data_IF_953451250115
#
_entry.id   IF_953451250115
#
_cell.length_a   1.000
_cell.length_b   1.000
_cell.length_c   1.000
_cell.angle_alpha   90.00
_cell.angle_beta   90.00
_cell.angle_gamma   90.00
#
_symmetry.space_group_name_H-M   'P 1'
#
loop_
_entity.id
_entity.type
_entity.pdbx_description
1 polymer ?
#
# COMPACT_ATOMS: atom_id res chain seq x y z
N UNK A 1 35.82 2.78 -17.08
CA UNK A 1 36.24 2.51 -15.57
C UNK A 1 34.91 2.44 -14.70
N UNK A 2 34.81 2.01 -14.31
CA UNK A 2 34.08 1.57 -12.83
C UNK A 2 34.11 2.81 -11.89
N UNK A 3 33.42 3.85 -11.93
CA UNK A 3 33.02 4.48 -11.20
C UNK A 3 32.33 3.82 -9.72
N UNK A 4 32.46 3.20 -8.37
CA UNK A 4 32.07 2.61 -7.69
C UNK A 4 31.34 4.11 -6.85
N UNK A 5 29.98 4.05 -6.41
CA UNK A 5 29.19 5.46 -5.91
C UNK A 5 29.80 4.74 -4.27
N UNK A 6 29.77 6.14 -3.54
CA UNK A 6 29.87 6.05 -2.15
C UNK A 6 28.25 5.15 -1.29
N UNK A 7 29.12 3.76 -0.81
CA UNK A 7 28.18 3.03 -0.14
C UNK A 7 28.35 3.50 1.41
N UNK A 8 27.34 4.58 1.78
CA UNK A 8 27.06 4.63 3.64
C UNK A 8 26.54 3.75 4.15
N UNK A 9 28.05 3.00 4.68
CA UNK A 9 27.08 1.71 5.70
C UNK A 9 27.13 1.72 6.96
N UNK A 10 26.04 2.14 7.73
CA UNK A 10 25.71 2.30 9.12
C UNK A 10 24.71 1.10 8.97
N UNK A 11 25.55 0.05 10.32
CA UNK A 11 24.89 -0.94 10.27
C UNK A 11 24.29 -2.12 9.90
N UNK A 12 25.01 -2.77 8.36
CA UNK A 12 24.88 -3.40 7.51
C UNK A 12 23.52 -3.74 6.46
N UNK A 13 23.03 -2.43 6.62
CA UNK A 13 22.41 -2.55 5.29
C UNK A 13 22.49 -1.64 4.45
N UNK A 14 22.44 -2.24 3.00
CA UNK A 14 22.93 -1.30 1.68
C UNK A 14 21.29 -0.80 1.49
N UNK A 15 21.73 0.62 1.50
CA UNK A 15 21.04 2.09 0.62
C UNK A 15 21.17 2.28 -0.11
N UNK A 16 20.26 2.11 -1.48
CA UNK A 16 20.27 3.01 -2.75
C UNK A 16 19.63 4.54 -2.31
N UNK A 17 20.15 5.49 -1.37
CA UNK A 17 19.74 6.31 -2.03
C UNK A 17 19.98 7.00 -3.25
N UNK A 18 19.30 7.03 -4.35
CA UNK A 18 19.36 7.30 -5.51
C UNK A 18 18.94 8.91 -5.35
N UNK A 19 20.70 9.71 -4.95
CA UNK A 19 20.08 10.76 -5.00
C UNK A 19 20.60 11.66 -5.87
N UNK A 20 19.17 12.28 -6.98
CA UNK A 20 19.57 12.95 -8.32
C UNK A 20 19.95 14.14 -7.86
N UNK A 21 19.52 14.75 -7.06
CA UNK A 21 19.91 16.11 -6.48
C UNK A 21 21.72 17.03 -6.03
N UNK A 22 22.51 15.88 -6.06
CA UNK A 22 23.70 16.02 -6.00
C UNK A 22 24.86 15.96 -6.66
N UNK A 23 24.43 16.06 -8.27
CA UNK A 23 25.06 15.97 -9.40
C UNK A 23 25.21 17.63 -10.10
N UNK A 24 24.54 18.76 -9.41
CA UNK A 24 24.66 19.69 -10.21
C UNK A 24 25.10 21.17 -8.98
N UNK A 25 26.52 20.49 -8.29
CA UNK A 25 27.34 22.20 -8.16
C UNK A 25 28.11 22.28 -9.76
N UNK A 26 27.55 22.90 -10.59
CA UNK A 26 28.47 23.02 -11.56
C UNK A 26 27.37 24.28 -12.64
N UNK A 27 27.75 25.71 -12.11
CA UNK A 27 27.08 26.96 -12.90
C UNK A 27 27.04 26.71 -13.97
N UNK A 28 25.58 26.73 -14.17
CA UNK A 28 25.02 27.42 -15.91
C UNK A 28 23.47 27.86 -15.45
N UNK A 29 23.50 29.32 -15.43
CA UNK A 29 22.24 29.86 -15.48
C UNK A 29 21.08 29.11 -16.61
N UNK A 30 20.60 28.50 -16.69
CA UNK A 30 19.67 27.80 -17.66
C UNK A 30 19.64 26.22 -17.84
N UNK A 31 18.93 26.02 -16.59
CA UNK A 31 18.21 24.77 -16.49
C UNK A 31 17.13 24.71 -15.82
N UNK A 32 15.35 24.83 -16.81
CA UNK A 32 14.41 24.60 -15.86
C UNK A 32 14.56 22.72 -15.82
N UNK A 33 14.79 22.70 -14.73
CA UNK A 33 14.50 20.85 -14.44
C UNK A 33 12.80 20.74 -13.85
N UNK A 34 12.22 20.18 -15.21
CA UNK A 34 10.89 19.83 -14.72
C UNK A 34 10.75 18.14 -14.66
N UNK A 35 10.76 17.57 -13.34
CA UNK A 35 10.53 16.18 -13.67
C UNK A 35 9.96 15.86 -12.32
N UNK A 36 9.14 15.69 -11.95
CA UNK A 36 8.59 14.81 -10.44
C UNK A 36 9.39 13.99 -10.42
N UNK A 37 9.69 14.10 -9.02
CA UNK A 37 10.62 12.87 -8.11
C UNK A 37 9.70 11.88 -7.53
N UNK A 38 10.01 10.37 -8.20
CA UNK A 38 8.83 9.72 -7.76
C UNK A 38 10.06 8.81 -6.78
N UNK A 39 9.33 8.44 -5.29
CA UNK A 39 9.94 7.63 -4.32
C UNK A 39 9.86 6.27 -4.57
N UNK A 40 10.67 5.35 -4.45
CA UNK A 40 10.57 4.08 -4.34
C UNK A 40 10.82 3.62 -3.23
N UNK A 41 9.95 2.88 -2.48
CA UNK A 41 10.08 2.04 -1.35
C UNK A 41 10.20 0.18 -1.69
N UNK A 42 10.79 -0.07 -0.35
CA UNK A 42 10.39 -1.78 -1.06
C UNK A 42 9.55 -2.35 0.17
N UNK A 43 8.74 -3.30 0.04
CA UNK A 43 7.58 -3.79 0.80
C UNK A 43 7.96 -4.32 2.31
N UNK A 44 9.26 -5.12 1.87
CA UNK A 44 9.90 -6.13 3.28
C UNK A 44 10.96 -5.15 3.67
N UNK A 45 11.21 -3.97 3.71
CA UNK A 45 12.70 -3.56 4.13
C UNK A 45 12.50 -2.98 5.56
N UNK A 46 13.26 -3.72 6.79
CA UNK A 46 13.58 -2.85 8.14
C UNK A 46 13.78 -1.53 7.80
N UNK A 47 14.18 -0.91 6.46
CA UNK A 47 14.24 0.90 6.36
C UNK A 47 13.08 1.63 6.41
N UNK A 48 11.81 0.74 6.53
CA UNK A 48 10.71 1.30 7.05
C UNK A 48 10.48 2.45 8.04
N UNK A 49 11.33 2.48 8.90
CA UNK A 49 11.85 3.06 9.83
C UNK A 49 12.52 3.86 9.56
N UNK A 50 13.39 4.36 8.48
CA UNK A 50 14.27 5.33 7.86
C UNK A 50 14.08 5.67 6.36
N UNK A 51 12.74 5.06 5.94
CA UNK A 51 12.35 6.15 5.01
C UNK A 51 12.19 7.56 5.19
N UNK A 52 13.21 8.65 4.68
CA UNK A 52 13.02 9.88 4.52
C UNK A 52 11.37 10.50 4.21
N UNK A 53 10.65 10.35 4.98
CA UNK A 53 9.06 10.56 5.50
C UNK A 53 9.18 12.05 5.90
N UNK A 54 8.28 12.69 5.60
CA UNK A 54 9.05 14.23 6.55
C UNK A 54 8.15 14.54 7.54
N UNK A 55 7.26 13.47 7.71
CA UNK A 55 6.81 13.15 8.99
C UNK A 55 7.03 11.56 9.76
N UNK A 56 7.05 11.95 11.23
CA UNK A 56 7.27 10.56 11.98
C UNK A 56 6.11 9.89 11.63
N UNK A 57 6.28 8.49 11.76
CA UNK A 57 5.15 7.22 11.69
C UNK A 57 3.86 7.80 12.73
N UNK A 58 2.54 7.65 12.67
CA UNK A 58 1.37 7.81 13.66
C UNK A 58 0.57 6.61 13.50
N UNK A 59 0.04 6.02 14.89
CA UNK A 59 -0.59 5.13 14.62
C UNK A 59 -2.19 5.78 14.18
N UNK A 60 -3.34 5.05 13.46
CA UNK A 60 -4.31 5.07 13.23
C UNK A 60 -5.38 3.71 13.55
N UNK A 61 -6.23 3.86 13.88
CA UNK A 61 -7.42 2.77 14.13
C UNK A 61 -8.36 2.72 12.83
N UNK A 62 -8.59 2.02 11.97
CA UNK A 62 -9.70 2.25 10.95
C UNK A 62 -11.10 2.01 11.56
N UNK A 63 -11.46 2.91 11.35
CA UNK A 63 -13.19 2.79 12.00
C UNK A 63 -14.08 2.71 10.64
N UNK A 64 -13.61 2.77 9.28
CA UNK A 64 -14.61 2.88 8.67
C UNK A 64 -14.96 0.91 8.43
N UNK A 65 -16.30 0.59 8.12
CA UNK A 65 -16.59 -0.48 7.37
C UNK A 65 -15.97 -1.16 6.55
N UNK A 66 -15.17 -2.32 5.92
CA UNK A 66 -14.74 -3.04 5.32
C UNK A 66 -15.98 -4.24 5.16
N UNK A 67 -16.32 -4.53 3.57
CA UNK A 67 -16.80 -5.82 3.61
C UNK A 67 -15.58 -6.99 2.93
N UNK A 68 -15.76 -7.84 3.06
CA UNK A 68 -15.23 -9.15 2.66
C UNK A 68 -16.09 -10.28 2.50
N UNK A 69 -15.35 -11.16 0.76
CA UNK A 69 -16.00 -12.65 0.66
C UNK A 69 -14.99 -13.56 0.28
N UNK A 70 -14.99 -14.63 0.44
CA UNK A 70 -13.83 -15.56 -0.02
C UNK A 70 -13.82 -15.79 -1.77
N UNK A 71 -12.54 -15.35 -1.99
CA UNK A 71 -12.42 -16.07 -3.48
C UNK A 71 -12.13 -17.11 -3.89
N UNK A 72 -13.39 -17.46 -4.90
CA UNK A 72 -13.82 -19.31 -4.63
C UNK A 72 -12.69 -19.98 -5.38
N UNK A 73 -12.72 -21.23 -6.08
CA UNK A 73 -11.47 -21.32 -7.24
C UNK A 73 -12.13 -21.23 -8.73
N UNK A 74 -13.62 -20.91 -8.83
CA UNK A 74 -13.99 -20.64 -9.79
C UNK A 74 -13.63 -19.20 -10.27
N UNK A 75 -13.37 -18.53 -9.58
CA UNK A 75 -13.12 -17.07 -10.01
C UNK A 75 -11.27 -17.13 -10.26
N UNK A 76 -10.61 -17.96 -10.22
CA UNK A 76 -9.34 -18.38 -10.53
C UNK A 76 -8.70 -17.32 -11.64
N UNK A 77 -9.76 -16.95 -12.92
CA UNK A 77 -9.84 -16.93 -14.25
C UNK A 77 -10.33 -15.07 -14.10
N UNK A 78 -10.77 -14.66 -12.68
CA UNK A 78 -11.91 -13.50 -13.13
C UNK A 78 -10.43 -12.01 -12.56
N UNK A 79 -10.64 -10.97 -13.28
CA UNK A 79 -10.12 -10.08 -12.83
C UNK A 79 -11.50 -8.75 -12.29
N UNK A 80 -10.67 -8.30 -11.43
CA UNK A 80 -11.57 -6.92 -10.03
C UNK A 80 -11.21 -6.11 -10.38
N UNK A 81 -11.64 -4.84 -10.33
CA UNK A 81 -11.83 -3.51 -10.76
C UNK A 81 -12.61 -2.68 -9.60
N UNK A 82 -11.49 -1.84 -8.90
CA UNK A 82 -11.70 -0.90 -8.04
C UNK A 82 -12.51 0.40 -9.26
N UNK A 83 -13.83 0.54 -8.27
CA UNK A 83 -14.34 1.89 -9.31
C UNK A 83 -13.64 2.74 -9.84
N UNK A 84 -14.12 2.86 -11.31
CA UNK A 84 -12.76 3.64 -11.96
C UNK A 84 -12.20 3.12 -12.70
N UNK A 85 -11.79 2.05 -12.21
CA UNK A 85 -10.28 1.28 -13.19
C UNK A 85 -11.08 0.32 -14.16
N UNK A 86 -12.32 0.19 -14.24
CA UNK A 86 -13.47 -0.93 -15.59
C UNK A 86 -12.53 -0.56 -17.13
N UNK A 87 -11.86 0.27 -17.14
CA UNK A 87 -11.18 0.68 -18.80
C UNK A 87 -9.60 -0.39 -18.96
N UNK A 88 -9.20 -0.39 -17.55
CA UNK A 88 -7.88 -1.42 -17.37
C UNK A 88 -8.06 -2.28 -17.94
N UNK A 89 -6.87 -2.96 -18.63
CA UNK A 89 -7.10 -4.55 -19.36
C UNK A 89 -7.52 -5.72 -18.36
N UNK A 90 -7.83 -6.60 -18.72
CA UNK A 90 -8.26 -7.66 -17.61
C UNK A 90 -7.17 -8.94 -18.16
N UNK A 91 -6.81 -9.03 -16.25
CA UNK A 91 -5.80 -9.50 -16.25
C UNK A 91 -5.97 -10.86 -14.71
N UNK A 92 -6.57 -12.20 -15.38
CA UNK A 92 -6.48 -13.35 -14.52
C UNK A 92 -5.91 -13.37 -13.37
N UNK A 93 -6.19 -13.14 -12.51
CA UNK A 93 -5.82 -13.63 -11.54
C UNK A 93 -5.66 -11.82 -10.34
N UNK A 94 -5.97 -10.98 -11.01
CA UNK A 94 -5.74 -9.57 -10.65
C UNK A 94 -6.76 -9.04 -10.05
N UNK A 95 -6.16 -7.89 -9.23
CA UNK A 95 -7.75 -6.79 -8.80
C UNK A 95 -6.70 -5.57 -9.61
N UNK A 96 -7.70 -4.76 -9.99
CA UNK A 96 -6.77 -3.39 -10.51
C UNK A 96 -7.70 -2.23 -8.88
N UNK A 97 -6.73 -1.88 -8.36
CA UNK A 97 -6.82 -1.35 -7.04
C UNK A 97 -6.67 0.28 -7.74
N UNK A 98 -7.22 1.00 -6.71
CA UNK A 98 -6.82 2.66 -6.99
C UNK A 98 -5.22 2.64 -7.57
N UNK A 99 -4.89 2.03 -6.76
CA UNK A 99 -3.51 2.21 -6.76
C UNK A 99 -2.35 1.78 -7.43
N UNK A 100 -3.12 0.56 -7.82
CA UNK A 100 -2.10 -0.46 -9.28
C UNK A 100 -2.40 -1.71 -9.18
N UNK A 101 -2.04 -2.30 -10.02
CA UNK A 101 -2.51 -3.86 -10.28
C UNK A 101 -1.66 -4.56 -8.84
N UNK A 102 -2.92 -5.38 -9.03
CA UNK A 102 -2.01 -6.13 -7.30
C UNK A 102 -2.59 -7.87 -7.67
N UNK A 103 -1.80 -8.73 -7.62
CA UNK A 103 -2.17 -10.44 -7.51
C UNK A 103 -3.11 -10.76 -6.72
N UNK A 104 -4.38 -11.32 -6.43
CA UNK A 104 -4.87 -12.37 -5.66
C UNK A 104 -4.58 -14.05 -5.72
N UNK A 105 -4.62 -14.38 -4.61
CA UNK A 105 -4.65 -16.10 -4.70
C UNK A 105 -6.00 -16.64 -4.65
N UNK A 106 -6.75 -17.75 -5.09
CA UNK A 106 -7.79 -18.43 -4.17
C UNK A 106 -7.74 -18.67 -2.92
N UNK A 107 -8.86 -18.55 -2.41
CA UNK A 107 -8.93 -19.20 -1.05
C UNK A 107 -8.53 -17.59 0.24
N UNK A 108 -7.85 -16.21 -0.67
CA UNK A 108 -7.73 -14.87 -0.43
C UNK A 108 -9.26 -14.65 0.13
N UNK A 109 -9.17 -13.20 0.47
CA UNK A 109 -10.46 -12.65 0.79
C UNK A 109 -10.44 -11.27 -0.49
N UNK A 110 -12.02 -11.33 -1.24
CA UNK A 110 -11.61 -9.94 -1.94
C UNK A 110 -12.79 -9.07 -0.71
N UNK A 111 -11.86 -8.11 -0.33
CA UNK A 111 -12.21 -7.08 0.32
C UNK A 111 -12.75 -5.75 -0.15
N UNK A 112 -13.53 -5.00 0.03
CA UNK A 112 -14.42 -3.81 -0.20
C UNK A 112 -14.39 -2.69 0.90
N UNK A 113 -14.07 -1.69 0.16
CA UNK A 113 -13.80 -0.50 1.25
C UNK A 113 -15.15 0.29 0.76
N UNK A 114 -15.32 1.49 1.78
CA UNK A 114 -16.79 2.41 1.78
C UNK A 114 -16.59 2.94 0.56
N UNK A 115 -16.18 3.51 -0.59
CA UNK A 115 -16.14 3.85 -1.72
C UNK A 115 -15.95 2.96 -2.74
N UNK A 116 -16.27 1.27 -2.34
CA UNK A 116 -16.18 0.37 -3.30
C UNK A 116 -14.44 0.04 -3.46
N UNK A 117 -13.60 0.54 -3.09
CA UNK A 117 -12.28 0.42 -3.18
C UNK A 117 -12.36 -0.65 -2.96
N UNK A 118 -11.65 -1.89 -4.06
CA UNK A 118 -11.24 -3.10 -3.94
C UNK A 118 -9.72 -3.70 -3.57
N UNK A 119 -9.24 -4.62 -2.49
CA UNK A 119 -8.10 -4.94 -2.48
C UNK A 119 -8.38 -6.85 -2.32
N UNK A 120 -7.23 -6.92 -2.67
CA UNK A 120 -7.02 -8.73 -1.84
C UNK A 120 -6.53 -8.61 -0.21
N UNK A 121 -6.93 -9.79 0.64
CA UNK A 121 -6.50 -9.98 1.97
C UNK A 121 -6.09 -11.25 2.08
N UNK A 122 -4.88 -11.52 2.64
CA UNK A 122 -4.78 -13.22 2.93
C UNK A 122 -5.56 -13.49 4.28
N UNK A 123 -5.81 -15.11 3.92
CA UNK A 123 -6.54 -15.51 4.44
C UNK A 123 -5.90 -15.85 6.41
N UNK A 124 -4.99 -15.38 6.30
CA UNK A 124 -4.28 -15.43 7.81
C UNK A 124 -4.68 -13.82 8.27
N UNK A 125 -4.17 -13.08 7.19
CA UNK A 125 -4.80 -11.49 8.22
C UNK A 125 -6.51 -11.75 8.58
N UNK A 126 -7.28 -12.09 7.45
CA UNK A 126 -8.51 -12.09 7.28
C UNK A 126 -9.13 -12.58 8.67
N UNK A 127 -8.51 -13.93 9.36
CA UNK A 127 -8.34 -14.75 10.68
C UNK A 127 -7.94 -14.06 11.55
N UNK A 128 -7.02 -13.70 11.40
CA UNK A 128 -6.41 -12.77 12.52
C UNK A 128 -7.22 -11.82 12.95
N UNK A 129 -8.09 -11.45 12.42
CA UNK A 129 -8.87 -10.06 12.70
C UNK A 129 -10.04 -10.47 12.76
N UNK A 130 -10.83 -11.64 12.39
CA UNK A 130 -12.09 -12.14 13.29
C UNK A 130 -11.73 -12.24 14.64
N UNK A 131 -10.62 -13.50 14.73
CA UNK A 131 -10.71 -14.16 15.74
C UNK A 131 -10.45 -12.80 17.03
N UNK A 132 -10.03 -11.40 16.56
CA UNK A 132 -10.51 -10.21 17.68
C UNK A 132 -11.48 -9.51 17.87
N UNK A 133 -12.62 -10.20 16.79
CA UNK A 133 -14.06 -9.83 16.54
C UNK A 133 -14.51 -10.79 16.72
N UNK A 134 -15.36 -11.37 17.56
CA UNK A 134 -16.01 -13.03 17.76
C UNK A 134 -17.85 -12.26 17.54
N UNK A 135 -17.62 -11.23 17.33
CA UNK A 135 -19.26 -10.90 16.23
C UNK A 135 -19.16 -10.45 14.95
N UNK A 136 -18.39 -10.85 14.74
CA UNK A 136 -18.14 -10.48 12.67
C UNK A 136 -19.76 -10.68 12.15
N UNK A 137 -20.30 -10.38 11.50
CA UNK A 137 -21.52 -11.03 10.88
C UNK A 137 -21.45 -12.08 9.93
N UNK A 138 -21.46 -13.12 10.20
CA UNK A 138 -21.48 -14.47 9.96
C UNK A 138 -22.30 -13.75 8.33
N UNK A 139 -21.71 -13.72 7.51
CA UNK A 139 -22.49 -14.32 5.76
C UNK A 139 -23.30 -13.24 5.74
N UNK A 140 -23.72 -12.29 5.69
CA UNK A 140 -24.92 -11.58 4.89
C UNK A 140 -25.02 -11.37 3.56
N UNK A 141 -25.64 -11.37 2.87
CA UNK A 141 -26.24 -11.63 1.16
C UNK A 141 -24.95 -11.33 0.54
N UNK A 142 -25.41 -12.64 -0.54
CA UNK A 142 -23.89 -12.78 -1.77
C UNK A 142 -23.01 -13.10 -1.33
N UNK A 143 -22.50 -13.72 0.01
CA UNK A 143 -21.06 -13.79 0.52
C UNK A 143 -20.55 -12.75 1.01
N UNK A 144 -21.02 -11.78 1.42
CA UNK A 144 -20.11 -10.85 1.70
C UNK A 144 -20.43 -10.70 3.51
N UNK A 145 -19.47 -10.48 4.25
CA UNK A 145 -19.06 -9.84 5.63
C UNK A 145 -18.54 -9.15 5.74
N UNK A 146 -19.35 -7.91 6.81
CA UNK A 146 -19.26 -6.93 7.25
C UNK A 146 -18.34 -6.47 8.46
N UNK A 147 -17.10 -5.90 8.58
CA UNK A 147 -16.55 -5.81 9.77
C UNK A 147 -16.05 -4.04 9.81
N UNK A 148 -15.52 -4.39 11.30
CA UNK A 148 -14.52 -2.31 11.60
C UNK A 148 -13.64 -3.21 11.92
N UNK A 149 -12.71 -2.64 11.17
CA UNK A 149 -10.44 -3.14 11.33
C UNK A 149 -10.27 -2.47 12.72
N UNK A 150 -10.59 -2.96 13.89
CA UNK A 150 -9.87 -2.08 15.32
C UNK A 150 -8.68 -2.77 15.17
N UNK A 151 -7.51 -2.95 14.15
CA UNK A 151 -6.06 -2.93 14.35
C UNK A 151 -5.77 -1.60 14.04
N UNK A 152 -4.79 -1.11 15.10
CA UNK A 152 -4.18 -0.04 15.03
C UNK A 152 -2.88 -0.53 14.21
N UNK A 153 -2.67 0.50 13.09
CA UNK A 153 -1.63 0.54 11.81
C UNK A 153 -1.09 1.50 12.19
N UNK A 154 -0.29 1.68 11.36
CA UNK A 154 0.81 2.91 11.28
C UNK A 154 0.69 3.21 10.11
N UNK A 155 0.08 5.02 10.50
CA UNK A 155 0.14 5.82 8.89
C UNK A 155 1.15 6.76 8.71
N UNK A 156 2.17 7.03 7.22
CA UNK A 156 2.96 7.71 6.81
C UNK A 156 2.23 8.72 5.73
N UNK A 157 2.15 9.59 5.95
CA UNK A 157 1.92 10.75 5.22
C UNK A 157 2.95 11.34 3.93
N UNK A 158 2.85 11.43 2.58
CA UNK A 158 3.36 10.99 1.66
C UNK A 158 3.61 12.45 0.72
N UNK A 159 4.74 13.47 0.93
CA UNK A 159 4.54 14.89 0.48
C UNK A 159 5.02 14.86 -1.39
N UNK A 160 5.41 13.91 -1.50
CA UNK A 160 6.14 13.04 -2.85
C UNK A 160 5.22 12.21 -3.64
N UNK A 161 5.27 12.13 -4.85
CA UNK A 161 4.67 10.43 -5.46
C UNK A 161 5.57 9.83 -5.12
N UNK A 162 5.02 8.36 -4.43
CA UNK A 162 5.75 7.27 -4.70
C UNK A 162 5.38 5.92 -5.31
N UNK A 163 6.05 4.95 -4.68
CA UNK A 163 5.51 3.81 -5.52
C UNK A 163 5.74 2.15 -4.15
N UNK A 164 5.69 1.60 -4.41
CA UNK A 164 5.48 0.71 -3.43
C UNK A 164 5.72 -0.98 -4.21
N UNK A 165 7.27 -1.19 -4.09
CA UNK A 165 7.42 -2.06 -4.84
C UNK A 165 7.34 -3.97 -4.16
N UNK A 166 7.27 -4.79 -4.58
CA UNK A 166 6.60 -5.77 -3.91
C UNK A 166 8.33 -7.12 -4.09
N UNK A 167 8.29 -8.22 -3.61
CA UNK A 167 9.20 -8.76 -3.75
C UNK A 167 9.10 -9.65 -5.47
N UNK A 168 7.72 -9.83 -5.83
CA UNK A 168 7.61 -10.15 -7.21
C UNK A 168 8.07 -9.37 -8.29
N UNK A 169 8.22 -8.09 -8.18
CA UNK A 169 8.68 -6.84 -9.03
C UNK A 169 7.44 -6.13 -9.11
N UNK A 170 6.41 -6.57 -9.20
CA UNK A 170 5.17 -5.64 -8.95
C UNK A 170 5.23 -4.48 -8.06
N UNK A 171 4.54 -3.19 -8.29
CA UNK A 171 4.17 -2.54 -7.09
C UNK A 171 2.75 -1.48 -7.07
N UNK A 172 2.06 -1.08 -6.17
CA UNK A 172 1.66 0.18 -6.28
C UNK A 172 2.26 1.35 -6.48
N UNK A 173 1.17 1.77 -6.67
CA UNK A 173 1.53 4.05 -6.81
C UNK A 173 0.59 4.62 -5.39
N UNK A 174 1.45 5.74 -5.06
CA UNK A 174 0.67 6.82 -4.44
C UNK A 174 1.01 8.15 -4.95
N UNK A 175 0.01 8.80 -4.96
CA UNK A 175 0.26 10.42 -5.35
C UNK A 175 0.99 11.15 -4.10
N UNK A 176 1.29 12.52 -4.21
CA UNK A 176 1.30 12.79 -3.11
C UNK A 176 -0.31 13.51 -2.12
N UNK A 177 -0.13 12.77 -0.84
CA UNK A 177 -1.04 13.30 -0.01
C UNK A 177 -1.59 11.70 0.16
N UNK A 178 -0.96 11.22 -0.14
CA UNK A 178 -1.21 9.92 0.46
C UNK A 178 -0.48 9.24 1.35
N UNK A 179 -1.31 8.04 2.10
CA UNK A 179 -0.50 7.32 3.08
C UNK A 179 0.23 6.09 2.79
N UNK A 180 1.40 6.07 3.25
CA UNK A 180 2.03 5.07 3.09
C UNK A 180 1.27 4.07 4.58
N UNK A 181 0.80 2.89 4.23
CA UNK A 181 -0.10 2.09 5.77
C UNK A 181 1.08 0.85 5.79
N UNK A 182 1.20 0.81 7.13
CA UNK A 182 1.71 -1.00 7.49
C UNK A 182 1.21 -1.16 9.29
N UNK A 183 1.39 -2.58 9.23
CA UNK A 183 1.00 -3.00 10.62
C UNK A 183 2.36 -3.06 11.22
N UNK A 184 2.10 -2.96 12.46
CA UNK A 184 3.41 -2.89 13.68
C UNK A 184 3.97 -4.20 12.91
N UNK A 185 3.84 -5.39 13.01
CA UNK A 185 4.82 -6.01 12.56
C UNK A 185 5.48 -6.35 11.35
N UNK A 186 5.15 -5.22 10.69
CA UNK A 186 5.39 -5.49 9.19
C UNK A 186 5.63 -6.12 7.80
N UNK A 187 4.65 -7.18 8.44
CA UNK A 187 3.55 -8.46 7.92
C UNK A 187 2.96 -7.47 6.67
N UNK A 188 2.41 -6.48 7.08
CA UNK A 188 1.40 -6.15 5.59
C UNK A 188 1.95 -4.26 5.38
N UNK A 189 2.00 -3.94 4.15
CA UNK A 189 2.21 -2.50 3.76
C UNK A 189 0.72 -2.44 2.89
N UNK A 190 0.55 -1.39 2.54
CA UNK A 190 -0.21 -0.40 1.59
C UNK A 190 -0.19 0.57 1.51
N UNK A 191 -0.65 1.32 0.31
CA UNK A 191 -1.23 3.16 0.25
C UNK A 191 -2.86 3.05 0.41
N UNK A 192 -3.06 3.86 1.19
CA UNK A 192 -4.44 4.68 1.47
C UNK A 192 -4.35 5.87 1.02
N UNK A 193 -5.41 6.25 -0.45
CA UNK A 193 -5.87 7.57 -0.61
C UNK A 193 -6.00 8.00 0.31
N UNK A 194 -5.74 9.56 -0.22
CA UNK A 194 -6.06 10.79 1.46
C UNK A 194 -7.27 11.11 1.59
N UNK A 195 -8.01 10.61 0.87
CA UNK A 195 -10.12 10.71 0.99
C UNK A 195 -10.36 9.71 1.71
N UNK A 196 -10.08 8.59 1.25
CA UNK A 196 -10.55 7.51 2.16
C UNK A 196 -9.70 7.40 3.36
N UNK A 197 -8.66 7.66 3.51
CA UNK A 197 -7.93 7.93 4.81
C UNK A 197 -8.65 8.66 5.54
N UNK A 198 -8.79 9.81 5.02
CA UNK A 198 -9.94 10.84 5.99
C UNK A 198 -11.27 9.99 6.86
N UNK A 199 -12.20 9.71 5.58
CA UNK A 199 -13.22 8.69 5.92
C UNK A 199 -12.89 7.89 6.59
N UNK A 200 -12.10 7.08 6.96
CA UNK A 200 -11.78 5.54 7.46
C UNK A 200 -11.31 4.91 8.77
N UNK A 201 -10.23 6.47 8.54
CA UNK A 201 -9.04 6.15 9.58
C UNK A 201 -9.55 7.43 11.00
N UNK A 202 -9.10 7.22 12.38
CA UNK A 202 -8.91 8.24 13.14
C UNK A 202 -7.54 7.68 13.72
N UNK A 203 -6.92 9.49 14.29
CA UNK A 203 -5.65 9.15 15.03
C UNK A 203 -6.26 7.46 16.59
N UNK A 204 -4.97 7.14 17.05
CA UNK A 204 -4.59 6.37 18.20
C UNK A 204 -4.02 7.39 19.24
N UNK A 205 -4.23 7.86 20.12
CA UNK A 205 -2.92 8.88 21.50
C UNK A 205 -2.57 7.72 21.68
#
# INVERSE_FOLDING_TARGET
MEEKRPTVIQNGYAYFIINISSMLKSTQPHLKIFGETMITIMSRSNALDHLISISEPFKVLKVGITECRLLLPNEYNSCFFSPGQESKPHIPGHIWTHEGLVQFEVGEYLCRGVNGELWPMSAADFFAIRKRHPNFPKDEDNGWGKFVNFIPVYAISMLEPFKVQFTDGTYITGATGDFLMYCEDRTAVWICNQNIFRETYTSVE
#
